data_IF_296507068056
#
_entry.id   IF_296507068056
#
_cell.length_a   1.000
_cell.length_b   1.000
_cell.length_c   1.000
_cell.angle_alpha   90.00
_cell.angle_beta   90.00
_cell.angle_gamma   90.00
#
_symmetry.space_group_name_H-M   'P 1'
#
loop_
_entity.id
_entity.type
_entity.pdbx_description
1 polymer ?
#
# COMPACT_ATOMS: atom_id res chain seq x y z
N UNK A 1 -37.66 22.25 9.00
CA UNK A 1 -36.60 21.83 7.94
C UNK A 1 -35.19 21.29 8.44
N UNK A 2 -34.96 20.87 8.50
CA UNK A 2 -33.64 20.13 8.78
C UNK A 2 -32.58 19.84 7.42
N UNK A 3 -32.18 20.14 7.16
CA UNK A 3 -30.94 20.44 5.79
C UNK A 3 -29.88 19.40 6.52
N UNK A 4 -29.90 17.97 6.28
CA UNK A 4 -28.95 17.09 6.36
C UNK A 4 -27.59 17.35 5.60
N UNK A 5 -26.43 18.12 6.20
CA UNK A 5 -25.63 17.45 6.98
C UNK A 5 -24.43 16.80 5.34
N UNK A 6 -23.61 18.04 5.34
CA UNK A 6 -22.38 17.36 4.79
C UNK A 6 -21.97 15.66 4.04
N UNK A 7 -22.92 15.81 2.88
CA UNK A 7 -22.46 15.03 1.88
C UNK A 7 -20.83 15.65 1.53
N UNK A 8 -19.97 14.94 2.37
CA UNK A 8 -18.36 14.95 1.81
C UNK A 8 -18.17 13.52 0.99
N UNK A 9 -17.72 14.39 -0.19
CA UNK A 9 -18.06 13.64 -1.37
C UNK A 9 -16.85 12.69 -1.26
N UNK A 10 -17.45 11.16 -1.17
CA UNK A 10 -16.36 10.28 -1.26
C UNK A 10 -15.91 10.54 -2.70
N UNK A 11 -14.75 10.60 -2.60
CA UNK A 11 -13.75 10.83 -3.75
C UNK A 11 -13.40 10.21 -4.30
N UNK A 12 -14.20 10.22 -5.46
CA UNK A 12 -14.37 8.93 -6.52
C UNK A 12 -13.19 8.77 -6.86
N UNK A 13 -12.65 7.33 -6.31
CA UNK A 13 -11.56 6.59 -6.82
C UNK A 13 -11.02 7.13 -8.09
N UNK A 14 -9.55 7.92 -7.80
CA UNK A 14 -9.16 8.27 -8.95
C UNK A 14 -8.33 7.10 -10.00
N UNK A 15 -9.18 7.71 -11.49
CA UNK A 15 -9.10 6.63 -12.57
C UNK A 15 -7.69 6.22 -12.75
N UNK A 16 -6.64 7.31 -12.91
CA UNK A 16 -5.67 6.55 -13.83
C UNK A 16 -5.05 6.14 -11.98
N UNK A 17 -5.19 6.00 -10.73
CA UNK A 17 -4.55 5.40 -9.43
C UNK A 17 -5.23 3.81 -10.00
N UNK A 18 -6.78 3.73 -9.90
CA UNK A 18 -7.33 2.25 -10.41
C UNK A 18 -6.65 1.82 -11.26
N UNK A 19 -6.44 2.47 -12.70
CA UNK A 19 -5.26 1.51 -13.57
C UNK A 19 -3.84 1.11 -13.53
N UNK A 20 -3.28 1.64 -12.82
CA UNK A 20 -1.67 1.53 -12.13
C UNK A 20 -2.29 0.45 -11.21
N UNK A 21 -3.03 0.61 -9.81
CA UNK A 21 -3.36 -0.74 -9.13
C UNK A 21 -3.26 -2.00 -9.93
N UNK A 22 -4.38 -1.83 -10.96
CA UNK A 22 -4.82 -3.45 -11.71
C UNK A 22 -3.55 -3.97 -12.61
N UNK A 23 -2.94 -2.86 -13.24
CA UNK A 23 -1.76 -3.00 -13.74
C UNK A 23 -0.63 -3.73 -12.64
N UNK A 24 -0.22 -2.98 -12.29
CA UNK A 24 1.35 -3.37 -10.65
C UNK A 24 0.42 -5.01 -10.70
N UNK A 25 -0.36 -5.43 -9.86
CA UNK A 25 -1.29 -6.16 -9.58
C UNK A 25 -0.93 -7.38 -10.44
N UNK A 26 -1.11 -7.09 -11.92
CA UNK A 26 -1.37 -7.78 -12.65
C UNK A 26 0.02 -8.36 -13.10
N UNK A 27 1.04 -7.42 -13.11
CA UNK A 27 2.90 -7.87 -12.92
C UNK A 27 2.66 -8.79 -11.46
N UNK A 28 2.47 -7.98 -10.61
CA UNK A 28 2.88 -8.59 -9.38
C UNK A 28 2.28 -10.24 -9.50
N UNK A 29 0.96 -10.65 -9.65
CA UNK A 29 0.44 -11.96 -9.33
C UNK A 29 0.38 -12.94 -10.26
N UNK A 30 0.68 -12.32 -11.99
CA UNK A 30 0.69 -12.89 -13.53
C UNK A 30 2.10 -13.73 -13.68
N UNK A 31 2.84 -12.10 -13.39
CA UNK A 31 4.47 -12.21 -13.93
C UNK A 31 5.42 -12.73 -12.86
N UNK A 32 5.46 -12.24 -11.46
CA UNK A 32 6.07 -12.35 -10.32
C UNK A 32 5.61 -13.36 -9.80
N UNK A 33 4.72 -14.27 -9.89
CA UNK A 33 3.56 -14.72 -8.88
C UNK A 33 3.84 -14.73 -7.44
N UNK A 34 3.31 -13.53 -7.26
CA UNK A 34 3.47 -13.53 -5.81
C UNK A 34 2.07 -13.55 -5.07
N UNK A 35 1.89 -14.50 -4.16
CA UNK A 35 0.65 -14.65 -3.78
C UNK A 35 -0.41 -12.84 -3.14
N UNK A 36 -1.33 -12.98 -2.97
CA UNK A 36 -1.87 -11.66 -2.63
C UNK A 36 -1.87 -11.27 -1.53
N UNK A 37 -1.69 -12.40 -0.17
CA UNK A 37 -1.15 -12.02 1.11
C UNK A 37 0.04 -11.20 1.20
N UNK A 38 0.96 -11.24 -0.25
CA UNK A 38 2.63 -10.85 0.11
C UNK A 38 2.63 -10.07 -1.03
N UNK A 39 2.18 -9.26 -1.14
CA UNK A 39 1.98 -8.43 -2.37
C UNK A 39 1.67 -7.01 -2.11
N UNK A 40 2.19 -5.89 -2.37
CA UNK A 40 1.96 -4.59 -1.98
C UNK A 40 0.56 -3.72 -2.52
N UNK A 41 0.05 -4.71 -3.65
CA UNK A 41 -1.13 -4.35 -4.43
C UNK A 41 -2.16 -5.36 -4.06
N UNK A 42 -3.40 -5.04 -3.58
CA UNK A 42 -4.50 -6.41 -3.97
C UNK A 42 -5.51 -6.02 -5.18
N UNK A 43 -6.35 -6.88 -5.33
CA UNK A 43 -7.51 -6.75 -6.58
C UNK A 43 -8.60 -6.46 -5.50
N UNK A 44 -8.35 -5.81 -4.49
CA UNK A 44 -9.43 -5.37 -3.70
C UNK A 44 -10.48 -4.36 -3.73
N UNK A 45 -11.42 -3.70 -2.84
CA UNK A 45 -11.82 -2.87 -3.37
C UNK A 45 -11.16 -1.41 -3.70
N UNK A 46 -11.84 -0.49 -4.36
CA UNK A 46 -11.34 0.44 -5.56
C UNK A 46 -10.28 1.58 -4.24
N UNK A 47 -11.27 1.65 -3.41
CA UNK A 47 -10.91 2.57 -2.14
C UNK A 47 -8.94 1.85 -1.38
N UNK A 48 -9.20 0.44 -2.04
CA UNK A 48 -7.73 -0.26 -0.84
C UNK A 48 -6.90 -0.32 -2.16
N UNK A 49 -7.13 -0.26 -3.11
CA UNK A 49 -6.34 -0.52 -4.56
C UNK A 49 -5.59 1.31 -4.66
N UNK A 50 -6.33 2.27 -4.41
CA UNK A 50 -5.50 3.69 -4.34
C UNK A 50 -4.81 3.94 -3.38
N UNK A 51 -5.43 2.97 -1.74
CA UNK A 51 -4.21 3.60 -1.05
C UNK A 51 -2.99 2.51 -0.89
N UNK A 52 -3.13 1.61 -1.75
CA UNK A 52 -2.25 0.31 -2.11
C UNK A 52 -0.94 1.46 -3.03
N UNK A 53 -1.49 2.30 -3.93
CA UNK A 53 -0.75 2.35 -4.74
C UNK A 53 -0.52 4.23 -4.09
N UNK A 54 -0.86 4.63 -3.77
CA UNK A 54 -0.41 5.99 -2.57
C UNK A 54 0.64 5.36 -1.76
N UNK A 55 0.99 4.24 -1.20
CA UNK A 55 1.74 3.96 -0.54
C UNK A 55 3.05 3.95 -1.58
N UNK A 56 2.81 2.97 -2.12
CA UNK A 56 3.60 2.66 -3.60
C UNK A 56 4.71 3.70 -3.79
N UNK A 57 3.53 4.45 -4.69
CA UNK A 57 4.04 6.10 -4.95
C UNK A 57 5.13 7.05 -3.48
N UNK A 58 4.59 6.67 -2.55
CA UNK A 58 5.49 7.46 -1.25
C UNK A 58 6.72 6.82 -1.24
N UNK A 59 6.69 5.49 -0.97
CA UNK A 59 7.97 4.09 -0.59
C UNK A 59 8.88 4.54 -2.18
N UNK A 60 8.17 4.99 -3.05
CA UNK A 60 9.53 5.33 -4.34
C UNK A 60 10.09 6.65 -4.20
N UNK A 61 9.02 7.45 -4.09
CA UNK A 61 9.84 8.74 -4.08
C UNK A 61 10.49 9.04 -3.00
N UNK A 62 10.34 8.37 -1.21
CA UNK A 62 11.52 8.32 -0.78
C UNK A 62 12.43 8.04 -0.56
N UNK A 63 12.65 6.75 -1.66
CA UNK A 63 13.86 6.00 -1.92
C UNK A 63 14.48 6.44 -3.20
N UNK A 64 14.16 7.39 -3.51
CA UNK A 64 14.11 8.26 -4.84
C UNK A 64 15.11 9.44 -4.02
N UNK A 65 14.67 9.82 -2.92
CA UNK A 65 14.95 11.31 -2.48
C UNK A 65 16.53 11.27 -1.42
N UNK A 66 15.65 9.78 -0.80
CA UNK A 66 16.53 9.91 0.73
C UNK A 66 18.28 8.87 -0.07
N UNK A 67 17.73 8.64 -1.18
CA UNK A 67 18.60 7.29 -1.95
C UNK A 67 20.01 8.18 -2.71
N UNK A 68 19.01 9.46 -3.17
CA UNK A 68 20.07 10.46 -3.57
C UNK A 68 21.04 11.30 -2.80
N UNK A 69 20.09 11.19 -1.67
CA UNK A 69 21.41 11.93 -0.01
C UNK A 69 22.29 11.16 0.12
N UNK A 70 21.78 10.09 0.26
CA UNK A 70 22.76 8.60 1.21
C UNK A 70 23.84 8.86 0.16
N UNK A 71 23.52 8.39 -1.31
CA UNK A 71 24.48 8.26 -2.27
C UNK A 71 25.45 9.47 -2.14
N UNK A 72 25.12 10.90 -2.31
CA UNK A 72 25.89 12.09 -1.61
C UNK A 72 27.03 12.40 -0.66
N UNK A 73 26.02 11.67 0.49
CA UNK A 73 26.91 11.28 1.83
C UNK A 73 27.94 10.32 1.79
N UNK A 74 27.73 9.24 0.92
CA UNK A 74 28.62 8.21 0.85
C UNK A 74 29.71 8.50 0.07
N UNK A 75 29.83 9.61 -1.04
CA UNK A 75 30.62 10.46 -2.22
C UNK A 75 31.86 11.30 -1.33
N UNK A 76 30.63 12.30 -0.55
CA UNK A 76 31.10 13.61 0.14
C UNK A 76 32.31 12.72 1.35
N UNK A 77 31.96 11.13 2.13
CA UNK A 77 32.76 10.77 3.02
C UNK A 77 33.89 10.13 2.15
N UNK A 78 33.46 9.47 1.27
CA UNK A 78 34.77 8.91 0.07
C UNK A 78 35.58 9.60 -0.33
N UNK A 79 35.27 10.79 -0.66
CA UNK A 79 35.93 12.32 -1.23
C UNK A 79 37.10 12.82 -0.23
N UNK A 80 36.32 13.04 1.32
CA UNK A 80 37.43 13.86 2.24
C UNK A 80 37.76 12.59 3.47
N UNK A 81 38.07 11.24 2.71
CA UNK A 81 38.56 10.27 3.76
C UNK A 81 38.19 9.95 5.10
N UNK A 82 36.48 10.33 5.27
CA UNK A 82 36.06 10.21 6.52
C UNK A 82 34.89 8.72 6.05
N UNK A 83 35.42 8.02 4.90
CA UNK A 83 34.72 6.65 4.49
C UNK A 83 34.69 5.63 5.44
N UNK A 84 33.48 5.01 5.80
CA UNK A 84 33.18 3.95 6.74
C UNK A 84 32.40 3.01 6.07
N UNK A 85 32.87 1.73 6.04
CA UNK A 85 31.94 0.74 5.77
C UNK A 85 30.44 0.47 6.68
N UNK A 86 30.67 0.71 7.71
CA UNK A 86 29.28 1.01 8.29
C UNK A 86 28.12 1.58 8.08
N UNK A 87 28.62 2.98 7.17
CA UNK A 87 27.43 3.58 6.44
C UNK A 87 26.88 3.45 5.51
N UNK A 88 27.47 2.49 5.20
CA UNK A 88 26.77 1.95 4.26
C UNK A 88 25.51 0.65 4.47
N UNK A 89 25.93 -0.06 5.17
CA UNK A 89 25.35 -0.59 6.28
C UNK A 89 23.80 -0.50 6.83
N UNK A 90 24.49 0.68 7.68
CA UNK A 90 23.36 1.60 7.67
C UNK A 90 22.73 2.19 6.92
N UNK A 91 22.47 2.47 6.12
CA UNK A 91 22.06 3.39 4.96
C UNK A 91 20.67 2.50 4.32
N UNK A 92 21.48 0.70 3.93
CA UNK A 92 20.89 -0.11 3.48
C UNK A 92 19.88 -0.70 4.51
N UNK A 93 20.14 -0.57 6.35
CA UNK A 93 19.17 -1.27 7.18
C UNK A 93 18.01 -0.41 6.83
N UNK A 94 18.39 1.14 6.88
CA UNK A 94 16.98 1.59 7.12
C UNK A 94 16.58 2.04 6.20
N UNK A 95 16.76 2.10 4.94
CA UNK A 95 16.03 1.58 3.59
C UNK A 95 15.18 -0.01 2.92
N UNK A 96 15.94 -1.01 4.09
CA UNK A 96 15.04 -2.07 4.15
C UNK A 96 14.14 -2.24 5.46
N UNK A 97 13.94 -1.55 6.40
CA UNK A 97 13.23 -0.98 7.60
C UNK A 97 11.93 -0.97 6.90
N UNK A 98 12.34 0.34 5.92
CA UNK A 98 11.32 1.22 5.46
C UNK A 98 10.22 0.77 4.56
N UNK A 99 10.92 -0.35 3.76
CA UNK A 99 10.54 -1.54 2.59
C UNK A 99 9.08 -2.37 3.43
N UNK A 100 10.23 -2.86 4.47
CA UNK A 100 9.51 -3.84 5.60
C UNK A 100 8.29 -3.13 6.29
N UNK A 101 8.41 -1.91 6.63
CA UNK A 101 7.42 -0.90 7.65
C UNK A 101 6.02 -0.65 6.70
N UNK A 102 6.80 -0.14 5.36
CA UNK A 102 4.94 -0.31 4.55
C UNK A 102 4.69 -1.81 4.35
N UNK A 103 5.52 -2.91 3.46
CA UNK A 103 4.61 -3.51 3.34
C UNK A 103 3.96 -4.50 4.91
N UNK A 104 3.97 -4.32 6.13
CA UNK A 104 3.42 -4.95 7.02
C UNK A 104 2.52 -4.36 7.02
N UNK A 105 2.53 -2.76 6.92
CA UNK A 105 1.09 -1.98 7.05
C UNK A 105 -0.11 -2.16 5.84
N UNK A 106 0.53 -2.07 5.13
CA UNK A 106 -0.28 -2.79 3.51
C UNK A 106 -0.79 -4.35 3.61
N UNK A 107 -0.11 -5.12 4.36
CA UNK A 107 -0.57 -6.60 5.11
C UNK A 107 -1.54 -6.27 5.86
N UNK A 108 -1.13 -5.87 7.04
CA UNK A 108 -2.40 -5.57 8.14
C UNK A 108 -3.90 -4.67 7.36
N UNK A 109 -3.40 -3.75 6.72
CA UNK A 109 -4.90 -3.30 6.30
C UNK A 109 -4.91 -3.89 5.20
N UNK A 110 -4.89 -5.14 4.35
CA UNK A 110 -5.17 -6.29 3.87
C UNK A 110 -6.39 -6.87 4.46
N UNK A 111 -5.58 -7.14 5.23
CA UNK A 111 -6.79 -8.40 6.58
C UNK A 111 -7.52 -7.53 7.07
N UNK A 112 -7.61 -6.38 7.63
CA UNK A 112 -8.76 -6.03 8.70
C UNK A 112 -9.68 -5.75 7.50
N UNK A 113 -9.54 -4.83 5.98
CA UNK A 113 -10.44 -4.74 5.24
C UNK A 113 -11.21 -6.12 4.55
N UNK A 114 -10.05 -7.48 4.95
CA UNK A 114 -11.04 -8.39 3.96
C UNK A 114 -11.96 -8.92 5.36
N UNK A 115 -11.36 -8.89 6.53
CA UNK A 115 -12.35 -9.51 7.48
C UNK A 115 -13.64 -8.58 7.44
N UNK A 116 -13.80 -7.65 7.41
CA UNK A 116 -15.02 -6.84 7.22
C UNK A 116 -15.61 -7.17 6.26
N UNK A 117 -15.02 -7.16 5.04
CA UNK A 117 -15.66 -7.79 3.53
C UNK A 117 -16.40 -9.22 3.97
N UNK A 118 -15.93 -9.71 4.63
CA UNK A 118 -16.20 -11.46 4.80
C UNK A 118 -17.36 -11.25 6.10
N UNK A 119 -17.38 -10.69 6.64
CA UNK A 119 -18.46 -10.31 8.18
C UNK A 119 -19.46 -9.67 7.83
N UNK A 120 -19.63 -8.76 6.39
CA UNK A 120 -20.99 -8.27 5.84
C UNK A 120 -21.68 -9.11 4.68
N UNK A 121 -20.68 -9.86 4.41
CA UNK A 121 -21.73 -11.15 3.26
C UNK A 121 -22.08 -12.20 4.12
N UNK A 122 -21.82 -12.64 4.99
CA UNK A 122 -21.91 -13.33 6.07
C UNK A 122 -23.20 -12.87 6.32
N UNK A 123 -23.54 -11.68 7.08
CA UNK A 123 -24.69 -10.82 7.36
C UNK A 123 -25.72 -10.45 6.51
N UNK A 124 -25.71 -10.04 5.13
CA UNK A 124 -26.38 -10.44 4.05
C UNK A 124 -27.32 -11.64 3.97
N UNK A 125 -26.10 -12.57 3.88
CA UNK A 125 -27.14 -13.75 3.77
C UNK A 125 -28.07 -14.13 4.48
N UNK A 126 -27.62 -13.85 5.91
CA UNK A 126 -28.88 -14.45 7.28
C UNK A 126 -29.59 -13.23 6.73
N UNK A 127 -30.08 -12.08 6.41
CA UNK A 127 -30.98 -10.89 6.07
C UNK A 127 -31.81 -12.07 5.51
N UNK A 128 -31.31 -11.65 3.97
CA UNK A 128 -32.09 -12.79 2.80
C UNK A 128 -32.80 -13.92 3.13
N UNK A 129 -32.12 -14.58 3.81
CA UNK A 129 -33.00 -15.91 4.14
C UNK A 129 -33.83 -16.12 5.12
N UNK A 130 -33.80 -14.80 6.22
CA UNK A 130 -34.71 -14.90 7.07
C UNK A 130 -36.40 -14.06 6.24
N UNK A 131 -36.06 -12.79 4.98
CA UNK A 131 -36.63 -12.51 4.30
C UNK A 131 -37.50 -13.20 3.50
N UNK A 132 -36.95 -14.56 3.27
CA UNK A 132 -37.92 -15.54 2.18
C UNK A 132 -38.62 -16.61 2.79
N UNK A 133 -38.60 -16.41 4.40
CA UNK A 133 -39.03 -17.35 5.25
C UNK A 133 -40.49 -16.90 5.90
N UNK A 134 -41.04 -15.71 5.13
CA UNK A 134 -42.04 -15.07 5.59
C UNK A 134 -42.71 -14.32 4.75
#
# INVERSE_FOLDING_TARGET
MIEPENTNPEEAPSPWKLEMANRGYYIQSKILHIPDRFGFLSPGPPSLQVFDVDGVIALLFYLSFMGSIEALVLIHSWLYEYFRWFLVYFFFGVNCELILGLWIITCIGHYFKRGHSEGSCTAGTVAEEKAQST
#
